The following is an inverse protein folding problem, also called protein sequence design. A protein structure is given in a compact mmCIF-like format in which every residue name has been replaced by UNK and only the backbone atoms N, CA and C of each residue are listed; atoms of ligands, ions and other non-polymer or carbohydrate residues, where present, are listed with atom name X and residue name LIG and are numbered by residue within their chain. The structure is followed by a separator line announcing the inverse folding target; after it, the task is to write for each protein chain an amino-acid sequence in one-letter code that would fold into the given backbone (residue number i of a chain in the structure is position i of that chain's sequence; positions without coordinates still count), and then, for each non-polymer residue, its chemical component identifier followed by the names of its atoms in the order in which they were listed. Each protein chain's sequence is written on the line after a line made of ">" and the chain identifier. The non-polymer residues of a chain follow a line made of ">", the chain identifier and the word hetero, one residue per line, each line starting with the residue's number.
data_IF_742285118139
#
_entry.id   IF_742285118139
#
_cell.length_a   1.000
_cell.length_b   1.000
_cell.length_c   1.000
_cell.angle_alpha   90.00
_cell.angle_beta   90.00
_cell.angle_gamma   90.00
#
_symmetry.space_group_name_H-M   'P 1'
#
loop_
_entity.id
_entity.type
_entity.pdbx_description
1 polymer ?
#
# COMPACT_ATOMS: atom_id res chain seq x y z
N UNK A 1 53.03 23.88 -37.12
CA UNK A 1 52.21 24.45 -35.88
C UNK A 1 51.19 24.33 -35.65
N UNK A 2 50.83 22.96 -35.52
CA UNK A 2 49.04 22.88 -34.82
C UNK A 2 48.28 21.77 -35.58
N UNK A 3 48.62 21.10 -34.34
CA UNK A 3 48.00 19.57 -33.50
C UNK A 3 46.46 19.87 -34.05
N UNK A 4 45.93 18.74 -34.59
CA UNK A 4 44.48 18.29 -35.01
C UNK A 4 44.11 17.39 -34.09
N UNK A 5 43.04 17.65 -33.09
CA UNK A 5 42.70 17.29 -31.79
C UNK A 5 41.67 16.38 -31.89
N UNK A 6 41.98 14.94 -31.59
CA UNK A 6 41.29 13.96 -31.40
C UNK A 6 39.94 14.01 -30.71
N UNK A 7 39.01 14.07 -31.01
CA UNK A 7 37.95 14.08 -30.08
C UNK A 7 37.46 12.75 -30.25
N UNK A 8 38.12 12.25 -29.08
CA UNK A 8 37.33 10.83 -28.27
C UNK A 8 35.71 11.32 -28.32
N UNK A 9 34.67 10.86 -28.48
CA UNK A 9 33.66 10.61 -28.26
C UNK A 9 33.67 9.42 -26.86
N UNK A 10 33.41 10.16 -25.64
CA UNK A 10 32.83 8.91 -24.60
C UNK A 10 31.35 8.82 -24.70
N UNK A 11 30.88 7.54 -24.90
CA UNK A 11 29.75 7.24 -24.99
C UNK A 11 29.14 6.59 -23.61
N UNK A 12 29.10 7.52 -22.37
CA UNK A 12 27.98 7.36 -21.75
C UNK A 12 27.38 6.16 -21.05
N UNK A 13 27.42 4.91 -20.59
CA UNK A 13 25.52 4.45 -20.78
C UNK A 13 24.96 4.78 -19.31
N UNK A 14 23.74 5.00 -20.84
CA UNK A 14 22.65 5.52 -19.93
C UNK A 14 21.43 4.36 -19.21
N UNK A 15 22.75 4.55 -18.22
CA UNK A 15 21.91 3.54 -16.59
C UNK A 15 20.69 4.16 -16.66
N UNK A 16 19.68 3.14 -16.78
CA UNK A 16 17.95 3.25 -15.89
C UNK A 16 18.07 3.03 -14.84
N UNK A 17 18.00 3.93 -14.08
CA UNK A 17 17.81 4.17 -12.70
C UNK A 17 16.44 3.42 -12.65
N UNK A 18 16.09 2.46 -12.50
CA UNK A 18 14.78 2.12 -11.62
C UNK A 18 14.75 2.24 -10.29
N UNK A 19 13.82 3.45 -10.04
CA UNK A 19 13.93 4.08 -8.62
C UNK A 19 13.10 3.05 -8.13
N UNK A 20 13.81 1.79 -7.41
CA UNK A 20 13.68 1.11 -6.41
C UNK A 20 12.92 1.66 -5.12
N UNK A 21 11.82 2.20 -5.11
CA UNK A 21 10.80 2.67 -3.81
C UNK A 21 11.27 2.06 -3.19
N UNK A 22 11.56 1.83 -2.14
CA UNK A 22 11.88 1.16 -0.80
C UNK A 22 9.99 0.92 -0.11
N UNK A 23 9.72 -0.07 -0.39
CA UNK A 23 8.73 -0.83 0.32
C UNK A 23 8.61 -0.53 2.35
N UNK A 24 7.84 1.14 2.15
CA UNK A 24 7.89 1.47 3.63
C UNK A 24 7.33 0.71 4.49
N UNK A 25 7.83 0.23 5.63
CA UNK A 25 6.64 -0.55 6.13
C UNK A 25 6.87 0.24 8.09
N UNK A 26 5.78 0.15 8.29
CA UNK A 26 5.35 2.01 9.14
C UNK A 26 3.96 1.30 10.19
N UNK A 27 4.71 0.98 11.81
CA UNK A 27 3.80 0.52 12.52
C UNK A 27 2.64 1.84 13.41
N UNK A 28 1.39 1.36 13.83
CA UNK A 28 0.26 2.14 13.86
C UNK A 28 -0.77 1.86 14.44
N UNK A 29 -1.94 2.44 14.73
CA UNK A 29 -3.32 1.85 15.50
C UNK A 29 -4.27 2.59 14.35
N UNK A 30 -4.78 1.51 13.77
CA UNK A 30 -6.17 1.45 13.13
C UNK A 30 -7.65 1.54 13.58
N UNK A 31 -8.37 2.75 13.10
CA UNK A 31 -9.89 2.82 13.08
C UNK A 31 -10.33 2.57 11.94
N UNK A 32 -11.96 2.62 12.05
CA UNK A 32 -12.44 1.97 11.12
C UNK A 32 -13.29 3.34 11.22
N UNK A 33 -14.46 3.87 10.23
CA UNK A 33 -15.17 5.21 9.72
C UNK A 33 -16.49 4.27 10.53
N UNK A 34 -17.71 5.40 11.23
CA UNK A 34 -19.04 4.99 10.92
C UNK A 34 -19.77 4.85 9.91
N UNK A 35 -20.85 4.25 10.25
CA UNK A 35 -21.78 4.06 8.86
C UNK A 35 -22.42 5.49 8.21
N UNK A 36 -22.39 6.43 9.15
CA UNK A 36 -23.55 7.84 8.99
C UNK A 36 -22.22 8.51 8.11
N UNK A 37 -20.86 8.29 7.46
CA UNK A 37 -20.10 8.64 6.59
C UNK A 37 -20.42 7.91 5.22
N UNK A 38 -20.61 6.84 4.68
CA UNK A 38 -21.51 6.49 3.75
C UNK A 38 -21.88 7.33 2.59
N UNK A 39 -21.92 7.28 1.45
CA UNK A 39 -21.91 8.14 0.28
C UNK A 39 -21.50 9.31 0.55
N UNK A 40 -20.97 10.41 1.65
CA UNK A 40 -20.33 11.66 1.70
C UNK A 40 -18.63 11.56 0.50
N UNK A 41 -18.93 12.92 0.33
CA UNK A 41 -17.33 12.66 -1.09
C UNK A 41 -16.04 12.82 0.40
N UNK A 42 -15.25 12.12 0.25
CA UNK A 42 -13.74 11.72 0.41
C UNK A 42 -12.97 13.13 -0.34
N UNK A 43 -12.05 13.30 0.38
CA UNK A 43 -10.86 14.23 0.27
C UNK A 43 -10.08 13.95 -1.86
N UNK A 44 -10.21 12.43 -2.20
CA UNK A 44 -9.98 12.47 -3.48
C UNK A 44 -10.98 12.79 -4.27
N UNK A 45 -12.06 12.97 -3.77
CA UNK A 45 -13.24 13.59 -4.89
C UNK A 45 -14.35 12.06 -4.97
N UNK A 46 -13.79 11.36 -4.39
CA UNK A 46 -14.71 10.33 -4.98
C UNK A 46 -15.80 9.88 -3.56
N UNK A 47 -17.24 9.37 -3.83
CA UNK A 47 -17.94 9.13 -2.85
C UNK A 47 -17.19 7.69 -2.29
N UNK A 48 -17.43 7.84 -0.78
CA UNK A 48 -16.92 6.85 0.28
C UNK A 48 -17.81 5.57 0.53
N UNK A 49 -17.43 4.73 -0.21
CA UNK A 49 -18.22 3.82 0.13
C UNK A 49 -17.36 2.51 1.05
N UNK A 50 -18.48 2.29 2.32
CA UNK A 50 -18.49 1.35 3.62
C UNK A 50 -17.83 0.05 3.24
N UNK A 51 -18.31 -0.44 1.81
CA UNK A 51 -18.15 -1.82 2.00
C UNK A 51 -16.44 -1.89 1.29
N UNK A 52 -16.31 -1.06 0.35
CA UNK A 52 -15.22 -0.84 -0.47
C UNK A 52 -13.78 -0.88 0.26
N UNK A 53 -12.75 -1.44 -0.10
CA UNK A 53 -11.20 -1.85 0.43
C UNK A 53 -10.50 -0.26 0.26
N UNK A 54 -10.90 0.79 1.17
CA UNK A 54 -10.23 1.93 0.86
C UNK A 54 -9.94 2.38 2.69
N UNK A 55 -8.93 3.38 2.40
CA UNK A 55 -8.32 4.03 4.09
C UNK A 55 -8.10 5.57 3.35
N UNK A 56 -7.92 6.18 4.91
CA UNK A 56 -7.61 7.61 4.86
C UNK A 56 -6.18 7.43 5.47
N UNK A 57 -5.42 8.29 5.08
CA UNK A 57 -4.02 8.66 5.43
C UNK A 57 -3.64 9.77 5.87
N UNK A 58 -2.76 10.53 6.29
CA UNK A 58 -2.55 11.68 6.74
C UNK A 58 -1.34 12.45 5.34
N UNK A 59 -0.55 11.50 4.85
CA UNK A 59 0.49 12.03 3.90
C UNK A 59 0.33 11.04 2.84
N UNK A 60 -0.27 10.22 2.91
CA UNK A 60 0.23 9.27 1.56
C UNK A 60 -0.50 9.95 0.16
N UNK A 61 0.19 9.78 -1.08
CA UNK A 61 -0.58 9.94 -1.48
C UNK A 61 -2.16 9.35 -1.83
N UNK A 62 -2.80 9.64 -2.65
CA UNK A 62 -4.48 9.30 -3.47
C UNK A 62 -3.17 7.84 -4.41
N UNK A 63 -4.52 6.98 -4.23
CA UNK A 63 -4.30 5.85 -4.87
C UNK A 63 -3.50 5.53 -4.69
N UNK A 64 -2.61 5.34 -3.53
CA UNK A 64 -1.23 4.07 -3.00
C UNK A 64 -2.36 3.02 -2.25
N UNK A 65 -1.55 1.83 -2.78
CA UNK A 65 -1.36 0.76 -2.17
C UNK A 65 -1.67 0.23 -0.67
N UNK A 66 -2.12 -0.05 -0.02
CA UNK A 66 -1.23 -0.49 1.43
C UNK A 66 -1.65 -1.95 1.78
N UNK A 67 -1.05 -2.43 2.12
CA UNK A 67 -1.15 -3.92 2.99
C UNK A 67 -1.34 -3.25 4.54
N UNK A 68 -2.34 -3.71 4.94
CA UNK A 68 -2.45 -3.10 6.72
C UNK A 68 -2.57 -4.69 6.93
N UNK A 69 -1.52 -5.20 7.91
CA UNK A 69 -1.89 -6.46 8.40
C UNK A 69 -1.73 -5.90 10.23
N UNK A 70 -3.12 -6.89 10.88
CA UNK A 70 -3.50 -6.43 12.49
C UNK A 70 -2.48 -7.50 13.13
N UNK A 71 -1.43 -7.02 13.88
CA UNK A 71 -0.41 -7.56 14.48
C UNK A 71 -1.00 -8.77 15.40
N UNK A 72 -2.39 -8.32 16.43
CA UNK A 72 -3.41 -9.15 17.41
C UNK A 72 -3.46 -10.05 16.55
N UNK A 73 -4.17 -10.76 15.72
CA UNK A 73 -5.13 -11.98 15.21
C UNK A 73 -3.75 -12.09 13.61
N UNK A 74 -2.93 -11.33 13.08
CA UNK A 74 -2.32 -11.55 11.87
C UNK A 74 -2.81 -11.70 10.88
N UNK A 75 -4.19 -11.50 10.54
CA UNK A 75 -4.95 -10.76 9.72
C UNK A 75 -4.60 -9.66 8.68
N UNK A 76 -4.59 -9.80 7.51
CA UNK A 76 -3.93 -8.84 6.33
C UNK A 76 -5.04 -8.17 5.23
N UNK A 77 -5.18 -7.00 5.08
CA UNK A 77 -6.03 -6.55 3.59
C UNK A 77 -5.12 -5.87 2.80
N UNK A 78 -5.21 -5.60 1.75
CA UNK A 78 -5.19 -4.46 0.76
C UNK A 78 -6.00 -3.42 0.60
N UNK A 79 -5.48 -2.06 1.18
CA UNK A 79 -6.29 -1.02 0.72
C UNK A 79 -6.03 0.03 0.17
N UNK A 80 -6.54 0.81 -0.68
CA UNK A 80 -6.54 1.84 -1.41
C UNK A 80 -6.79 3.22 -0.44
N UNK A 81 -5.85 4.14 -0.18
CA UNK A 81 -5.75 5.77 0.12
C UNK A 81 -6.42 6.56 -0.84
N UNK A 82 -7.58 6.97 -0.37
CA UNK A 82 -8.72 7.84 -0.99
C UNK A 82 -9.09 9.28 -0.17
N UNK A 83 -8.50 8.90 0.89
CA UNK A 83 -9.30 9.85 1.91
C UNK A 83 -7.54 11.05 2.85
N UNK A 84 -8.45 11.80 3.34
CA UNK A 84 -7.43 12.32 4.65
C UNK A 84 -7.80 12.26 5.95
N UNK A 85 -6.53 11.82 6.64
CA UNK A 85 -6.63 11.54 8.59
C UNK A 85 -6.40 10.41 8.44
N UNK A 86 -6.47 9.90 9.69
CA UNK A 86 -7.06 10.42 10.78
C UNK A 86 -6.04 11.99 11.27
N UNK A 87 -7.35 12.74 11.98
CA UNK A 87 -6.48 13.68 12.34
C UNK A 87 -6.63 13.91 14.29
N UNK A 88 -6.95 12.37 14.75
CA UNK A 88 -6.52 12.32 16.06
C UNK A 88 -5.16 11.61 16.75
N UNK A 89 -4.50 12.24 17.63
CA UNK A 89 -3.22 11.79 17.92
C UNK A 89 -3.21 10.01 18.19
N UNK A 90 -2.64 9.31 17.68
CA UNK A 90 -2.13 8.02 18.27
C UNK A 90 -2.85 7.08 17.44
N UNK A 91 -3.44 7.75 16.48
CA UNK A 91 -4.00 6.80 15.05
C UNK A 91 -3.21 7.28 14.02
N UNK A 92 -2.61 6.01 13.19
CA UNK A 92 -2.24 6.20 11.87
C UNK A 92 -3.29 5.90 11.10
N UNK A 93 -3.97 5.46 10.49
CA UNK A 93 -4.75 5.01 9.61
C UNK A 93 -6.36 4.83 9.83
N UNK A 94 -7.44 4.99 9.19
CA UNK A 94 -9.28 5.11 9.50
C UNK A 94 -9.02 4.18 8.37
N UNK A 95 -9.88 3.06 8.21
CA UNK A 95 -10.21 1.68 7.33
C UNK A 95 -11.49 1.86 7.01
N UNK A 96 -11.76 1.65 5.78
CA UNK A 96 -13.63 1.28 5.80
C UNK A 96 -13.72 0.14 6.22
N UNK A 97 -15.20 -0.01 6.59
CA UNK A 97 -16.10 -1.16 7.45
C UNK A 97 -15.89 -2.36 6.40
N UNK A 98 -15.78 -2.23 5.62
CA UNK A 98 -15.56 -3.15 4.66
C UNK A 98 -14.08 -4.07 5.34
N UNK A 99 -12.85 -3.03 4.75
CA UNK A 99 -11.94 -3.39 5.09
C UNK A 99 -11.68 -4.05 6.96
N UNK A 100 -12.16 -3.30 7.94
CA UNK A 100 -12.20 -3.47 9.25
C UNK A 100 -12.78 -5.21 9.83
N UNK A 101 -13.59 -4.99 8.75
CA UNK A 101 -14.29 -6.42 8.49
C UNK A 101 -13.50 -7.56 8.02
N UNK A 102 -12.80 -7.49 7.35
CA UNK A 102 -11.83 -8.50 6.36
C UNK A 102 -10.60 -8.11 7.52
N UNK A 103 -10.15 -7.48 8.36
CA UNK A 103 -8.92 -7.45 8.91
C UNK A 103 -9.64 -7.73 10.38
N UNK A 104 -10.66 -8.22 10.72
CA UNK A 104 -11.22 -8.88 12.19
C UNK A 104 -11.10 -7.62 12.84
N UNK A 105 -11.53 -7.01 13.15
CA UNK A 105 -11.52 -5.60 13.98
C UNK A 105 -12.75 -4.76 14.28
N UNK A 106 -13.61 -5.04 13.81
CA UNK A 106 -15.53 -4.67 13.80
C UNK A 106 -15.97 -4.54 15.46
N UNK A 107 -15.74 -5.82 16.19
CA UNK A 107 -15.56 -5.72 17.27
C UNK A 107 -15.00 -4.98 18.72
N UNK A 108 -13.77 -5.25 18.26
CA UNK A 108 -12.64 -3.99 19.11
C UNK A 108 -12.32 -2.55 18.75
N UNK A 109 -12.74 -2.22 17.57
CA UNK A 109 -12.90 -0.40 17.43
C UNK A 109 -11.63 0.03 16.49
N UNK A 110 -10.59 -0.79 17.25
CA UNK A 110 -9.18 -0.08 17.38
C UNK A 110 -8.38 -2.06 16.93
N UNK A 111 -7.18 -1.50 16.53
CA UNK A 111 -6.21 -2.47 16.17
C UNK A 111 -5.03 -1.98 15.91
N UNK A 112 -4.02 -3.06 16.64
CA UNK A 112 -2.22 -2.33 16.55
C UNK A 112 -1.78 -2.78 15.02
N UNK A 113 -1.28 -1.98 13.87
CA UNK A 113 -1.17 -2.41 12.78
C UNK A 113 0.10 -2.31 12.47
N UNK A 114 0.79 -2.94 11.18
CA UNK A 114 1.04 -2.76 10.26
C UNK A 114 1.16 -2.26 9.22
N UNK A 115 1.51 -1.26 8.64
CA UNK A 115 1.29 -0.51 7.45
C UNK A 115 2.63 -0.80 6.15
N UNK A 116 2.31 -1.88 5.18
CA UNK A 116 3.23 -1.73 3.88
C UNK A 116 2.55 -0.87 2.80
N UNK A 117 3.65 -0.30 2.00
CA UNK A 117 3.05 0.74 0.78
C UNK A 117 3.49 -0.88 -0.03
N UNK A 118 2.72 -0.94 -1.00
CA UNK A 118 2.85 -1.68 -1.98
C UNK A 118 2.88 -1.10 -3.77
N UNK A 119 4.00 -1.64 -3.89
CA UNK A 119 4.74 -1.07 -5.21
C UNK A 119 3.48 -1.41 -6.32
N UNK A 120 3.50 -0.88 -7.15
CA UNK A 120 2.27 -0.83 -8.50
C UNK A 120 2.20 -2.31 -9.39
N UNK A 121 3.29 -2.71 -8.93
CA UNK A 121 3.68 -4.08 -9.68
C UNK A 121 3.59 -5.26 -8.92
N UNK A 122 2.97 -5.09 -7.28
CA UNK A 122 2.96 -6.97 -6.38
C UNK A 122 1.81 -7.44 -6.75
N UNK A 123 1.84 -8.30 -7.36
CA UNK A 123 0.49 -9.64 -7.27
C UNK A 123 -0.12 -9.38 -5.90
N UNK A 124 -0.78 -8.47 -5.74
CA UNK A 124 -1.94 -9.60 -4.43
C UNK A 124 -2.03 -10.87 -4.18
N UNK A 125 -1.33 -11.51 -3.52
CA UNK A 125 -2.25 -12.75 -3.58
C UNK A 125 -2.29 -12.88 -2.20
N UNK A 126 -3.44 -13.82 -1.88
CA UNK A 126 -4.08 -13.88 -0.63
C UNK A 126 -3.18 -14.82 0.00
N UNK A 127 -3.00 -14.47 1.39
CA UNK A 127 -2.05 -15.43 2.35
C UNK A 127 -0.94 -16.46 2.01
N UNK A 128 0.03 -16.33 2.40
CA UNK A 128 0.67 -17.13 2.82
C UNK A 128 1.48 -17.93 2.06
N UNK A 129 0.90 -18.14 1.09
CA UNK A 129 2.38 -18.43 -0.39
C UNK A 129 3.32 -17.47 -1.43
N UNK A 130 4.15 -17.38 -1.23
CA UNK A 130 5.56 -17.04 -1.80
C UNK A 130 4.97 -17.10 -3.17
N UNK A 131 5.29 -16.41 -4.03
CA UNK A 131 4.97 -16.75 -5.48
C UNK A 131 6.26 -17.86 -5.95
N UNK A 132 7.22 -17.95 -5.52
CA UNK A 132 8.47 -18.42 -5.40
C UNK A 132 8.25 -20.27 -5.64
N UNK A 133 7.14 -20.30 -4.62
CA UNK A 133 6.39 -21.77 -4.61
C UNK A 133 5.81 -22.38 -5.65
N UNK A 134 5.06 -21.15 -5.86
CA UNK A 134 3.88 -21.85 -7.32
C UNK A 134 4.55 -21.44 -8.73
N UNK A 135 5.74 -20.83 -8.62
CA UNK A 135 6.95 -21.18 -10.05
C UNK A 135 7.63 -22.40 -9.61
N UNK A 136 7.61 -22.96 -8.69
CA UNK A 136 8.49 -24.81 -8.54
C UNK A 136 7.25 -25.82 -8.76
N UNK A 137 6.16 -25.22 -8.35
CA UNK A 137 5.06 -26.36 -8.61
C UNK A 137 4.97 -26.36 -9.97
N UNK A 138 5.39 -25.49 -10.42
CA UNK A 138 4.82 -24.66 -12.66
C UNK A 138 6.04 -25.12 -12.81
N UNK A 139 7.27 -25.32 -12.68
CA UNK A 139 8.43 -25.77 -12.91
C UNK A 139 8.94 -27.49 -12.63
N UNK A 140 7.57 -28.08 -11.73
CA UNK A 140 8.02 -29.48 -11.34
C UNK A 140 7.36 -30.28 -12.26
N UNK A 141 6.41 -29.63 -12.97
CA UNK A 141 4.92 -30.66 -14.03
C UNK A 141 5.39 -30.52 -15.41
N UNK A 142 6.40 -29.65 -15.92
CA UNK A 142 7.04 -30.23 -16.85
C UNK A 142 8.25 -30.59 -16.90
#
# INVERSE_FOLDING_TARGET
>A
MNSRWIGALVALPLACAGALVEASVSEGVASYYADRFNGRLTASGVRFDMHALTAAHRTLPFGTRVRVKNKDNGRSVVVTINDRGPYIDGRSIDLSKGAAKALGMLHTGLARVELRILDVDEPVTPSGQTVAEAQAVLMALF
#
